data_IF_453202386565
#
_entry.id   IF_453202386565
#
_cell.length_a   1.000
_cell.length_b   1.000
_cell.length_c   1.000
_cell.angle_alpha   90.00
_cell.angle_beta   90.00
_cell.angle_gamma   90.00
#
_symmetry.space_group_name_H-M   'P 1'
#
loop_
_entity.id
_entity.type
_entity.pdbx_description
1 polymer ?
#
# COMPACT_ATOMS: atom_id res chain seq x y z
N UNK A 1 34.87 20.34 38.03
CA UNK A 1 34.49 20.45 36.90
C UNK A 1 35.04 18.91 35.95
N UNK A 2 34.28 18.68 35.42
CA UNK A 2 34.18 17.28 34.52
C UNK A 2 33.06 17.36 33.12
N UNK A 3 33.45 17.73 32.31
CA UNK A 3 33.11 17.68 30.90
C UNK A 3 32.40 16.36 30.52
N UNK A 4 30.87 16.71 30.00
CA UNK A 4 30.71 15.05 29.61
C UNK A 4 30.23 15.79 28.11
N UNK A 5 30.76 14.49 27.10
CA UNK A 5 30.80 14.69 25.70
C UNK A 5 29.61 14.61 25.11
N UNK A 6 28.75 14.96 24.59
CA UNK A 6 28.15 14.38 23.12
C UNK A 6 27.68 12.90 22.93
N UNK A 7 26.32 12.53 22.66
CA UNK A 7 25.87 11.42 22.15
C UNK A 7 24.68 11.16 22.08
N UNK A 8 23.39 10.89 21.01
CA UNK A 8 22.93 9.91 20.84
C UNK A 8 21.37 9.70 19.82
N UNK A 9 22.28 8.99 18.27
CA UNK A 9 20.85 8.49 17.80
C UNK A 9 20.19 9.57 16.76
N UNK A 10 20.63 10.31 15.62
CA UNK A 10 19.99 9.92 14.37
C UNK A 10 19.16 8.90 14.18
N UNK A 11 17.73 9.09 14.31
CA UNK A 11 16.92 7.96 14.34
C UNK A 11 16.86 7.46 12.74
N UNK A 12 17.96 6.94 12.10
CA UNK A 12 18.19 6.00 10.78
C UNK A 12 17.04 5.55 10.66
N UNK A 13 16.09 6.18 9.79
CA UNK A 13 14.49 5.74 9.25
C UNK A 13 14.72 4.49 8.81
N UNK A 14 14.06 3.40 8.97
CA UNK A 14 14.40 2.13 8.51
C UNK A 14 14.37 2.20 7.25
N UNK A 15 15.10 2.14 6.28
CA UNK A 15 15.30 2.22 5.09
C UNK A 15 14.19 1.26 4.56
N UNK A 16 12.81 1.27 4.06
CA UNK A 16 12.03 0.58 3.14
C UNK A 16 12.55 -0.88 2.97
N UNK A 17 11.87 -2.01 3.15
CA UNK A 17 11.92 -3.10 3.62
C UNK A 17 10.96 -3.68 2.61
N UNK A 18 12.07 -3.44 0.77
CA UNK A 18 11.39 -4.51 -0.11
C UNK A 18 10.71 -5.22 -0.02
N UNK A 19 9.21 -5.34 -0.57
CA UNK A 19 9.01 -6.21 -0.67
C UNK A 19 9.75 -6.73 -1.29
N UNK A 20 9.68 -8.45 -1.12
CA UNK A 20 11.07 -9.62 -2.11
C UNK A 20 10.15 -8.97 -3.37
N UNK A 21 11.23 -8.89 -4.35
CA UNK A 21 10.71 -8.60 -5.88
C UNK A 21 9.24 -9.57 -6.53
N UNK A 22 9.21 -10.65 -6.62
CA UNK A 22 8.84 -11.58 -6.22
C UNK A 22 6.77 -11.76 -5.83
N UNK A 23 6.82 -10.63 -4.73
CA UNK A 23 5.34 -10.75 -4.02
C UNK A 23 5.40 -8.99 -4.93
N UNK A 24 6.14 -8.33 -5.32
CA UNK A 24 5.30 -7.17 -6.16
C UNK A 24 4.79 -7.86 -7.70
N UNK A 25 5.87 -9.00 -8.37
CA UNK A 25 5.64 -9.42 -9.66
C UNK A 25 4.11 -10.04 -9.32
N UNK A 26 3.96 -10.83 -8.71
CA UNK A 26 2.57 -11.70 -8.41
C UNK A 26 0.92 -10.46 -8.08
N UNK A 27 1.41 -9.37 -7.44
CA UNK A 27 0.19 -8.06 -6.43
C UNK A 27 0.21 -7.88 -7.86
N UNK A 28 1.31 -7.44 -8.86
CA UNK A 28 1.03 -6.92 -10.05
C UNK A 28 0.47 -7.39 -11.42
N UNK A 29 0.42 -8.74 -11.39
CA UNK A 29 0.32 -9.92 -12.49
C UNK A 29 -1.39 -10.07 -12.36
N UNK A 30 -1.37 -10.49 -10.76
CA UNK A 30 -2.61 -11.42 -10.63
C UNK A 30 -3.52 -10.27 -10.26
N UNK A 31 -3.25 -8.85 -9.50
CA UNK A 31 -4.13 -8.33 -9.28
C UNK A 31 -4.06 -7.06 -9.83
N UNK A 32 -3.35 -6.12 -9.74
CA UNK A 32 -3.36 -4.63 -10.71
C UNK A 32 -3.51 -4.81 -12.39
N UNK A 33 -3.25 -5.42 -13.14
CA UNK A 33 -3.60 -5.45 -14.45
C UNK A 33 -4.60 -6.38 -14.71
N UNK A 34 -4.78 -7.31 -14.38
CA UNK A 34 -6.33 -7.59 -14.73
C UNK A 34 -7.34 -6.56 -14.44
N UNK A 35 -7.29 -6.06 -13.80
CA UNK A 35 -8.46 -4.46 -13.17
C UNK A 35 -8.42 -3.52 -13.88
N UNK A 36 -6.81 -3.15 -14.20
CA UNK A 36 -6.28 -1.50 -14.96
C UNK A 36 -5.36 -1.93 -15.78
N UNK A 37 -5.02 -3.07 -16.11
CA UNK A 37 -3.74 -3.16 -17.51
C UNK A 37 -4.21 -2.65 -19.11
N UNK A 38 -5.97 -2.92 -19.34
CA UNK A 38 -6.75 -1.88 -20.49
C UNK A 38 -6.74 -0.82 -20.64
N UNK A 39 -6.45 -0.01 -19.33
CA UNK A 39 -7.03 1.20 -18.96
C UNK A 39 -5.75 2.37 -19.37
N UNK A 40 -5.67 3.57 -19.76
CA UNK A 40 -4.48 4.69 -19.56
C UNK A 40 -4.66 4.88 -18.07
N UNK A 41 -3.46 5.12 -17.48
CA UNK A 41 -2.91 5.50 -16.70
C UNK A 41 -4.12 6.78 -15.78
N UNK A 42 -3.89 7.56 -16.70
CA UNK A 42 -4.56 8.95 -16.40
C UNK A 42 -6.29 9.09 -16.49
N UNK A 43 -6.45 7.58 -16.71
CA UNK A 43 -8.20 7.68 -17.03
C UNK A 43 -8.67 6.95 -15.38
N UNK A 44 -7.57 6.56 -14.87
CA UNK A 44 -7.90 5.64 -13.22
C UNK A 44 -8.07 6.76 -12.36
N UNK A 45 -9.50 6.68 -11.86
CA UNK A 45 -10.39 7.85 -11.06
C UNK A 45 -9.98 6.98 -9.55
N UNK A 46 -10.16 7.91 -8.51
CA UNK A 46 -10.13 7.21 -6.86
C UNK A 46 -11.26 6.20 -6.55
N UNK A 47 -12.62 6.82 -7.49
CA UNK A 47 -13.97 6.49 -7.17
C UNK A 47 -13.54 4.38 -7.71
N UNK A 48 -12.91 4.33 -8.47
CA UNK A 48 -12.63 3.07 -8.65
C UNK A 48 -11.65 2.10 -8.56
N UNK A 49 -10.52 3.16 -7.93
CA UNK A 49 -9.76 2.26 -6.95
C UNK A 49 -10.68 1.66 -5.24
N UNK A 50 -11.51 2.33 -5.20
CA UNK A 50 -12.09 2.29 -3.67
C UNK A 50 -12.96 1.64 -4.35
N UNK A 51 -13.75 1.37 -5.43
CA UNK A 51 -14.59 0.05 -5.80
C UNK A 51 -13.65 -1.24 -5.96
N UNK A 52 -12.68 -1.36 -6.83
CA UNK A 52 -11.96 -2.42 -6.78
C UNK A 52 -11.35 -3.04 -5.48
N UNK A 53 -10.80 -2.24 -4.54
CA UNK A 53 -10.13 -2.76 -3.01
C UNK A 53 -11.86 -3.32 -2.35
N UNK A 54 -12.88 -2.29 -2.71
CA UNK A 54 -13.95 -3.38 -2.01
C UNK A 54 -13.80 -4.34 -2.89
N UNK A 55 -14.08 -4.91 -4.06
CA UNK A 55 -14.21 -6.44 -4.26
C UNK A 55 -13.69 -7.57 -3.67
N UNK A 56 -12.39 -6.79 -3.11
CA UNK A 56 -11.52 -7.91 -2.42
C UNK A 56 -11.71 -7.76 -0.76
N UNK A 57 -12.24 -6.67 -0.29
CA UNK A 57 -12.85 -7.09 1.00
C UNK A 57 -13.92 -7.58 1.12
N UNK A 58 -15.06 -8.18 -0.14
CA UNK A 58 -16.17 -8.82 0.31
C UNK A 58 -15.77 -9.88 -0.69
N UNK A 59 -14.93 -10.38 -1.09
CA UNK A 59 -14.66 -12.12 -1.38
C UNK A 59 -14.56 -12.77 -0.32
N UNK A 60 -15.23 -13.83 -0.10
CA UNK A 60 -15.34 -14.88 0.66
C UNK A 60 -14.34 -15.88 0.39
N UNK A 61 -14.11 -16.60 1.42
CA UNK A 61 -13.22 -18.20 1.32
C UNK A 61 -14.91 -19.55 1.28
N UNK A 62 -14.63 -20.14 0.84
CA UNK A 62 -15.01 -21.75 1.10
C UNK A 62 -16.31 -21.57 2.60
N UNK A 63 -15.36 -21.20 3.08
CA UNK A 63 -15.53 -21.20 4.67
C UNK A 63 -16.00 -19.58 5.51
N UNK A 64 -16.45 -18.76 4.39
CA UNK A 64 -17.27 -17.57 4.59
C UNK A 64 -16.24 -16.90 4.98
N UNK A 65 -15.24 -16.66 5.37
CA UNK A 65 -14.32 -15.64 5.80
C UNK A 65 -13.58 -14.98 4.94
N UNK A 66 -12.77 -13.75 5.49
CA UNK A 66 -12.28 -12.70 4.03
C UNK A 66 -11.14 -13.46 3.29
N UNK A 67 -11.88 -13.87 1.76
CA UNK A 67 -10.50 -14.43 1.48
C UNK A 67 -9.24 -13.42 1.12
N UNK A 68 -9.38 -12.41 1.44
CA UNK A 68 -8.00 -11.40 1.36
C UNK A 68 -7.75 -10.58 2.31
N UNK A 69 -7.07 -10.66 3.42
CA UNK A 69 -6.49 -9.80 5.21
C UNK A 69 -6.68 -8.17 4.67
N UNK A 70 -7.17 -7.69 5.57
CA UNK A 70 -6.61 -6.49 5.23
C UNK A 70 -5.48 -5.72 5.18
N UNK A 71 -4.52 -6.64 5.49
CA UNK A 71 -2.96 -6.20 4.96
C UNK A 71 -2.66 -6.61 4.09
N UNK A 72 -3.09 -7.18 3.57
CA UNK A 72 -2.68 -8.06 1.56
C UNK A 72 -3.67 -6.56 0.97
N UNK A 73 -5.18 -6.25 1.65
CA UNK A 73 -5.30 -4.88 0.56
C UNK A 73 -4.61 -3.46 0.49
N UNK A 74 -3.86 -3.42 1.64
CA UNK A 74 -3.41 -2.29 1.73
C UNK A 74 -1.73 -2.60 1.23
N UNK A 75 -1.15 -3.65 0.89
CA UNK A 75 -0.33 -3.86 -0.12
C UNK A 75 -0.52 -3.72 -1.09
N UNK A 76 -1.81 -4.27 -1.48
CA UNK A 76 -2.10 -3.97 -2.78
C UNK A 76 -2.57 -2.34 -3.03
N UNK A 77 -2.89 -1.57 -2.64
CA UNK A 77 -2.96 -0.01 -2.45
C UNK A 77 -2.09 0.57 -2.77
N UNK A 78 -0.74 -0.03 -1.68
CA UNK A 78 0.20 0.90 -1.62
C UNK A 78 1.10 0.50 -2.79
N UNK A 79 1.38 -0.56 -3.70
CA UNK A 79 1.62 -0.96 -4.85
C UNK A 79 0.89 -0.04 -5.74
N UNK A 80 -0.12 -0.13 -5.87
CA UNK A 80 -0.41 0.78 -6.74
C UNK A 80 -0.03 2.14 -6.84
N UNK A 81 -0.32 2.88 -5.53
CA UNK A 81 0.38 4.15 -5.01
C UNK A 81 1.99 4.25 -5.68
N UNK A 82 2.63 3.45 -5.70
CA UNK A 82 3.89 3.49 -6.20
C UNK A 82 3.89 3.96 -7.30
N UNK A 83 2.90 2.45 -8.21
CA UNK A 83 3.01 2.66 -9.96
C UNK A 83 2.31 4.56 -9.96
N UNK A 84 1.57 5.30 -9.45
CA UNK A 84 1.20 6.15 -9.68
C UNK A 84 2.10 7.09 -9.45
N UNK A 85 2.86 6.96 -8.16
CA UNK A 85 4.08 7.93 -7.82
C UNK A 85 4.96 8.58 -8.93
N UNK A 86 5.54 6.81 -9.86
CA UNK A 86 6.66 7.06 -10.30
C UNK A 86 6.19 7.33 -11.70
N UNK A 87 4.47 7.10 -12.05
CA UNK A 87 3.44 7.91 -13.18
C UNK A 87 3.71 9.19 -13.32
N UNK A 88 4.08 9.76 -12.12
CA UNK A 88 4.18 11.61 -11.76
C UNK A 88 5.29 12.09 -11.89
N UNK A 89 6.37 11.06 -11.13
CA UNK A 89 7.53 12.30 -11.23
C UNK A 89 8.43 11.51 -12.37
N UNK A 90 8.49 10.11 -12.66
CA UNK A 90 9.02 9.56 -13.55
C UNK A 90 9.04 9.71 -15.08
N UNK A 91 7.79 9.75 -15.17
CA UNK A 91 7.08 9.79 -16.93
C UNK A 91 6.64 11.19 -17.04
N UNK A 92 6.29 12.50 -15.84
CA UNK A 92 6.05 13.54 -16.46
C UNK A 92 4.20 13.09 -17.42
N UNK A 93 3.81 12.07 -16.67
CA UNK A 93 2.48 11.61 -17.37
C UNK A 93 0.80 12.56 -16.92
N UNK A 94 1.87 12.93 -15.77
CA UNK A 94 0.36 13.34 -14.58
C UNK A 94 0.85 14.19 -13.82
N UNK A 95 0.59 15.20 -14.05
CA UNK A 95 0.80 16.60 -13.34
C UNK A 95 0.76 16.73 -11.90
N UNK A 96 -0.22 15.76 -11.10
CA UNK A 96 -0.21 15.43 -9.65
C UNK A 96 -0.92 14.21 -9.93
N UNK A 97 -0.57 13.69 -8.49
CA UNK A 97 -0.89 12.09 -8.16
C UNK A 97 -2.15 12.19 -7.59
N UNK A 98 -3.35 11.26 -7.92
CA UNK A 98 -4.60 11.54 -7.36
C UNK A 98 -4.94 10.49 -6.28
N UNK A 99 -4.23 9.90 -5.80
CA UNK A 99 -4.01 9.30 -4.92
C UNK A 99 -3.57 9.57 -3.55
N UNK A 100 -2.47 10.41 -3.64
CA UNK A 100 -1.95 11.12 -2.48
C UNK A 100 -2.49 11.21 -1.47
N UNK A 101 -3.97 11.53 -1.29
CA UNK A 101 -4.91 11.68 0.44
C UNK A 101 -5.71 10.19 0.18
N UNK A 102 -5.60 8.90 -0.42
CA UNK A 102 -6.54 8.15 -0.59
C UNK A 102 -6.27 7.31 0.86
N UNK A 103 -6.84 7.63 2.35
CA UNK A 103 -7.04 6.66 3.29
C UNK A 103 -7.34 5.21 2.42
N UNK A 104 -6.26 3.89 3.58
CA UNK A 104 -6.67 2.73 3.21
C UNK A 104 -8.23 2.56 3.25
N UNK A 105 -8.23 0.84 3.46
CA UNK A 105 -9.50 0.71 3.58
C UNK A 105 -9.21 0.54 5.20
N UNK A 106 -11.28 1.22 6.03
CA UNK A 106 -11.04 1.04 7.51
C UNK A 106 -11.07 -0.04 8.07
N UNK A 107 -10.36 -0.77 8.78
CA UNK A 107 -10.25 -2.29 9.16
C UNK A 107 -12.17 -2.54 10.16
N UNK A 108 -12.66 -3.65 10.05
CA UNK A 108 -14.11 -3.84 10.38
C UNK A 108 -14.41 -4.19 11.92
N UNK A 109 -13.03 -4.54 12.51
CA UNK A 109 -12.82 -4.53 14.11
C UNK A 109 -11.50 -4.10 14.28
N UNK A 110 -11.43 -3.43 15.52
CA UNK A 110 -9.99 -2.85 16.04
C UNK A 110 -9.48 -3.66 17.16
N UNK A 111 -8.63 -5.43 16.13
CA UNK A 111 -7.91 -5.46 17.01
C UNK A 111 -6.38 -5.82 16.92
N UNK A 112 -5.68 -4.78 16.52
CA UNK A 112 -4.57 -4.33 16.24
C UNK A 112 -3.88 -3.45 17.27
N UNK A 113 -3.73 -3.23 18.12
CA UNK A 113 -2.98 -2.27 19.16
C UNK A 113 -1.56 -2.89 20.44
N UNK A 114 -1.75 -4.31 20.31
CA UNK A 114 -0.95 -5.01 21.28
C UNK A 114 0.22 -6.11 20.96
N UNK A 115 0.38 -6.30 19.22
CA UNK A 115 1.43 -6.80 18.83
C UNK A 115 2.53 -5.90 18.65
N UNK A 116 2.31 -4.66 19.17
CA UNK A 116 3.96 -3.56 18.48
C UNK A 116 4.73 -3.18 20.18
N UNK A 117 4.13 -3.89 20.92
CA UNK A 117 4.64 -3.70 22.17
C UNK A 117 6.10 -4.08 22.81
N UNK A 118 6.55 -4.97 21.39
CA UNK A 118 7.31 -6.18 21.99
C UNK A 118 8.48 -6.19 20.94
N UNK A 119 8.77 -4.70 20.24
CA UNK A 119 9.99 -4.37 19.46
C UNK A 119 10.87 -3.24 19.41
#
# INVERSE_FOLDING_TARGET
MRLRMNGCMNIKKPLRRNPPLKQLEVIVRLHIIPYFGNKRIMRIRRAEVKRWLQQYADMKDEQGREKYSFGSRLKYLSVLKSIFHDAVHELEVLEKNPFGSVKGPRPRHRRYKERDKIL
#
